data_IF_371433870052
#
_entry.id   IF_371433870052
#
_cell.length_a   1.000
_cell.length_b   1.000
_cell.length_c   1.000
_cell.angle_alpha   90.00
_cell.angle_beta   90.00
_cell.angle_gamma   90.00
#
_symmetry.space_group_name_H-M   'P 1'
#
loop_
_entity.id
_entity.type
_entity.pdbx_description
1 polymer ?
#
# COMPACT_ATOMS: atom_id res chain seq x y z
N UNK A 1 42.42 -11.16 -2.09
CA UNK A 1 41.11 -11.14 -2.62
C UNK A 1 39.84 -12.09 -2.33
N UNK A 2 40.32 -13.09 -1.79
CA UNK A 2 38.91 -13.83 -1.17
C UNK A 2 38.34 -13.25 -0.16
N UNK A 3 39.07 -12.62 1.03
CA UNK A 3 38.43 -11.78 1.85
C UNK A 3 37.42 -10.47 1.30
N UNK A 4 37.51 -10.17 0.09
CA UNK A 4 36.69 -9.32 -0.11
C UNK A 4 35.54 -9.78 -1.15
N UNK A 5 35.58 -11.07 -1.59
CA UNK A 5 34.52 -11.39 -2.29
C UNK A 5 33.79 -12.26 -1.37
N UNK A 6 34.02 -12.69 -0.03
CA UNK A 6 33.05 -12.77 1.36
C UNK A 6 32.50 -12.15 2.10
N UNK A 7 33.46 -10.40 2.05
CA UNK A 7 32.33 -10.31 2.54
C UNK A 7 31.48 -8.57 1.74
N UNK A 8 31.02 -9.04 0.13
CA UNK A 8 30.27 -8.39 -0.64
C UNK A 8 29.03 -9.53 -0.81
N UNK A 9 29.36 -11.10 -0.45
CA UNK A 9 28.16 -11.99 -0.57
C UNK A 9 27.66 -11.69 0.67
N UNK A 10 28.15 -11.58 1.77
CA UNK A 10 27.49 -11.62 2.80
C UNK A 10 26.29 -10.20 3.06
N UNK A 11 27.11 -9.10 2.82
CA UNK A 11 26.24 -7.84 2.76
C UNK A 11 25.39 -8.08 1.94
N UNK A 12 24.98 -8.70 0.34
CA UNK A 12 23.82 -9.08 -0.60
C UNK A 12 22.91 -9.52 0.25
N UNK A 13 23.63 -10.88 1.04
CA UNK A 13 22.63 -11.93 1.80
C UNK A 13 21.85 -11.24 2.90
N UNK A 14 22.24 -10.10 3.40
CA UNK A 14 21.84 -9.05 4.19
C UNK A 14 20.57 -8.67 3.69
N UNK A 15 21.16 -7.69 2.70
CA UNK A 15 19.96 -6.82 1.93
C UNK A 15 19.00 -7.55 1.40
N UNK A 16 19.23 -9.10 0.93
CA UNK A 16 17.91 -9.82 0.55
C UNK A 16 17.14 -10.29 1.27
N UNK A 17 17.46 -10.81 2.62
CA UNK A 17 16.89 -10.80 3.81
C UNK A 17 15.51 -9.69 4.65
N UNK A 18 16.48 -8.70 4.86
CA UNK A 18 15.52 -7.47 5.12
C UNK A 18 14.86 -7.57 3.75
N UNK A 19 15.22 -6.90 2.19
CA UNK A 19 13.77 -7.09 1.64
C UNK A 19 12.68 -8.13 1.09
N UNK A 20 12.93 -9.09 1.71
CA UNK A 20 12.30 -10.60 1.77
C UNK A 20 11.36 -10.41 2.94
N UNK A 21 11.88 -9.94 4.03
CA UNK A 21 10.92 -9.49 5.58
C UNK A 21 9.84 -8.63 4.76
N UNK A 22 10.43 -7.13 4.69
CA UNK A 22 9.73 -6.01 4.38
C UNK A 22 8.43 -6.82 3.04
N UNK A 23 8.57 -7.31 2.35
CA UNK A 23 7.73 -7.77 1.14
C UNK A 23 6.84 -9.04 1.64
N UNK A 24 7.31 -9.64 2.72
CA UNK A 24 6.38 -10.77 3.36
C UNK A 24 5.21 -9.98 3.64
N UNK A 25 6.21 -9.30 5.09
CA UNK A 25 5.16 -8.08 5.97
C UNK A 25 4.13 -7.22 4.50
N UNK A 26 4.47 -6.37 4.02
CA UNK A 26 3.60 -5.76 3.20
C UNK A 26 2.53 -6.52 2.50
N UNK A 27 2.94 -7.84 1.54
CA UNK A 27 1.90 -8.57 0.50
C UNK A 27 1.19 -8.69 2.31
N UNK A 28 1.50 -9.45 3.06
CA UNK A 28 0.44 -9.99 3.97
C UNK A 28 -0.40 -8.30 4.24
N UNK A 29 -0.02 -7.34 4.66
CA UNK A 29 -1.06 -6.66 5.28
C UNK A 29 -2.10 -5.93 4.01
N UNK A 30 -1.30 -5.85 2.74
CA UNK A 30 -2.54 -5.44 1.84
C UNK A 30 -2.96 -6.79 1.32
N UNK A 31 -2.94 -8.17 1.75
CA UNK A 31 -3.82 -9.35 1.46
C UNK A 31 -4.96 -9.09 2.66
N UNK A 32 -4.73 -8.34 3.87
CA UNK A 32 -5.57 -8.34 4.77
C UNK A 32 -6.25 -7.09 4.79
N UNK A 33 -6.48 -6.09 3.92
CA UNK A 33 -6.71 -4.38 3.85
C UNK A 33 -7.65 -5.07 2.19
N UNK A 34 -7.28 -5.88 1.71
CA UNK A 34 -7.79 -6.27 0.09
C UNK A 34 -9.49 -6.43 0.02
N UNK A 35 -10.19 -6.49 1.49
CA UNK A 35 -11.51 -7.37 0.96
C UNK A 35 -12.30 -5.74 1.16
N UNK A 36 -13.03 -5.69 0.64
CA UNK A 36 -13.89 -4.64 -0.13
C UNK A 36 -14.99 -3.49 1.58
N UNK A 37 -15.03 -4.76 2.59
CA UNK A 37 -15.37 -4.57 3.93
C UNK A 37 -14.45 -3.77 4.68
N UNK A 38 -13.29 -3.70 4.09
CA UNK A 38 -11.98 -2.72 5.23
C UNK A 38 -12.49 -1.43 4.63
N UNK A 39 -12.20 -1.29 3.37
CA UNK A 39 -12.51 0.21 2.86
C UNK A 39 -13.90 1.27 3.21
N UNK A 40 -14.29 0.26 2.89
CA UNK A 40 -16.02 1.11 2.98
C UNK A 40 -16.74 1.11 4.61
N UNK A 41 -15.61 -0.09 5.69
CA UNK A 41 -16.08 0.50 7.01
C UNK A 41 -14.88 1.79 7.55
N UNK A 42 -13.74 1.82 6.59
CA UNK A 42 -13.01 3.46 6.98
C UNK A 42 -13.80 4.54 6.48
N UNK A 43 -14.11 4.53 4.88
CA UNK A 43 -15.20 5.09 4.44
C UNK A 43 -16.05 5.35 5.28
N UNK A 44 -16.98 4.78 5.75
CA UNK A 44 -18.44 4.90 6.66
C UNK A 44 -17.98 5.68 8.35
N UNK A 45 -16.97 5.06 8.65
CA UNK A 45 -16.43 5.45 9.99
C UNK A 45 -16.58 7.41 9.63
N UNK A 46 -15.67 7.27 8.84
CA UNK A 46 -14.88 9.24 8.46
C UNK A 46 -15.82 10.30 8.14
N UNK A 47 -17.11 9.30 7.68
CA UNK A 47 -18.31 9.88 6.26
C UNK A 47 -19.53 10.15 7.99
N UNK A 48 -19.57 9.54 8.96
CA UNK A 48 -20.27 9.83 10.06
C UNK A 48 -19.74 10.83 10.58
N UNK A 49 -18.61 10.75 10.93
CA UNK A 49 -17.85 11.70 11.55
C UNK A 49 -17.69 13.33 11.36
N UNK A 50 -18.11 13.59 9.77
CA UNK A 50 -17.76 14.54 9.12
C UNK A 50 -16.29 14.74 9.04
N UNK A 51 -15.78 13.66 8.37
CA UNK A 51 -14.11 13.77 7.86
C UNK A 51 -14.09 13.53 6.86
N UNK A 52 -14.44 12.83 6.05
CA UNK A 52 -14.67 12.89 4.36
C UNK A 52 -16.03 12.79 3.81
N UNK A 53 -16.29 12.40 2.58
CA UNK A 53 -17.30 12.11 2.21
C UNK A 53 -17.99 11.04 2.87
N UNK A 54 -19.44 10.75 2.70
CA UNK A 54 -20.05 9.93 3.44
C UNK A 54 -20.68 8.97 2.07
N UNK A 55 -20.18 7.54 2.04
CA UNK A 55 -20.67 6.80 1.46
C UNK A 55 -22.15 6.04 1.04
N UNK A 56 -23.10 6.24 1.98
CA UNK A 56 -23.96 6.31 2.03
C UNK A 56 -25.06 7.58 1.15
N UNK A 57 -24.33 8.62 0.85
CA UNK A 57 -24.71 9.60 0.24
C UNK A 57 -25.10 9.21 -1.70
N UNK A 58 -24.61 7.85 -1.41
CA UNK A 58 -24.60 7.59 -2.99
C UNK A 58 -25.47 6.63 -3.11
N UNK A 59 -26.04 5.99 -2.25
CA UNK A 59 -27.18 5.25 -2.41
C UNK A 59 -28.45 6.30 -1.87
N UNK A 60 -28.71 7.49 -1.40
CA UNK A 60 -29.74 8.55 -1.52
C UNK A 60 -29.71 9.13 -2.80
N UNK A 61 -28.45 9.51 -3.17
CA UNK A 61 -28.45 10.14 -4.39
C UNK A 61 -29.42 9.04 -6.15
N UNK A 62 -28.71 7.63 -5.75
CA UNK A 62 -29.23 6.53 -6.63
C UNK A 62 -30.72 6.61 -6.29
N UNK A 63 -31.43 6.06 -4.92
CA UNK A 63 -32.58 6.13 -4.38
C UNK A 63 -33.66 7.72 -5.26
N UNK A 64 -33.25 8.79 -5.27
CA UNK A 64 -34.30 10.28 -5.62
C UNK A 64 -33.23 10.61 -7.24
N UNK A 65 -33.13 9.28 -8.09
CA UNK A 65 -32.73 9.38 -9.42
C UNK A 65 -31.74 10.55 -10.19
N UNK A 66 -30.81 11.19 -9.30
CA UNK A 66 -30.07 11.96 -9.26
C UNK A 66 -28.57 10.94 -9.20
N UNK A 67 -27.97 11.63 -9.92
CA UNK A 67 -26.22 11.32 -10.44
C UNK A 67 -25.87 10.97 -9.05
N UNK A 68 -25.15 10.22 -8.58
CA UNK A 68 -24.22 9.64 -7.47
C UNK A 68 -22.60 10.44 -7.61
N UNK A 69 -21.80 11.44 -6.38
CA UNK A 69 -20.91 11.40 -6.54
C UNK A 69 -19.84 10.32 -6.62
N UNK A 70 -18.51 11.15 -7.73
CA UNK A 70 -17.98 9.99 -7.84
C UNK A 70 -16.84 9.40 -6.82
N UNK A 71 -16.32 7.94 -6.69
CA UNK A 71 -15.80 7.92 -5.83
C UNK A 71 -14.43 8.23 -5.42
N UNK A 72 -14.26 8.94 -4.49
CA UNK A 72 -12.54 8.97 -4.30
C UNK A 72 -11.63 8.14 -4.56
N UNK A 73 -10.54 8.59 -4.85
CA UNK A 73 -9.33 7.61 -5.49
C UNK A 73 -9.13 6.69 -4.22
N UNK A 74 -8.73 7.47 -2.97
CA UNK A 74 -8.64 7.08 -1.96
C UNK A 74 -9.55 5.63 -1.54
N UNK A 75 -10.68 5.75 -1.53
CA UNK A 75 -11.99 4.93 -1.18
C UNK A 75 -12.12 4.12 -2.94
N UNK A 76 -11.31 4.12 -3.62
CA UNK A 76 -11.77 3.10 -5.16
C UNK A 76 -11.11 2.01 -5.10
N UNK A 77 -11.87 0.88 -5.13
CA UNK A 77 -11.47 -0.30 -5.64
C UNK A 77 -10.09 -0.76 -6.47
N UNK A 78 -10.53 0.44 -6.85
CA UNK A 78 -8.72 0.28 -8.46
C UNK A 78 -7.53 0.35 -7.65
N UNK A 79 -7.53 0.96 -6.46
CA UNK A 79 -6.30 1.33 -5.36
C UNK A 79 -5.70 0.04 -4.54
N UNK A 80 -6.81 -0.66 -4.07
CA UNK A 80 -6.82 -1.85 -3.54
C UNK A 80 -6.15 -2.68 -4.09
N UNK A 81 -6.81 -3.02 -5.37
CA UNK A 81 -6.11 -3.93 -6.49
C UNK A 81 -5.19 -3.46 -6.79
N UNK A 82 -4.46 -2.45 -6.87
CA UNK A 82 -3.44 -1.71 -7.56
C UNK A 82 -2.14 -1.98 -6.84
N UNK A 83 -2.55 -1.80 -5.25
CA UNK A 83 -1.87 -1.90 -4.08
C UNK A 83 -1.05 -3.44 -3.86
N UNK A 84 -2.52 -4.46 -4.09
CA UNK A 84 -2.17 -5.74 -4.01
C UNK A 84 -1.44 -6.46 -5.41
N UNK A 85 -1.81 -5.63 -6.52
CA UNK A 85 -0.54 -6.32 -7.54
C UNK A 85 0.91 -6.16 -7.35
N UNK A 86 0.66 -4.98 -7.24
CA UNK A 86 2.08 -4.30 -6.75
C UNK A 86 3.19 -4.96 -5.78
N UNK A 87 2.14 -5.38 -4.51
CA UNK A 87 3.10 -6.41 -3.20
C UNK A 87 3.46 -7.79 -4.02
N UNK A 88 2.69 -8.27 -5.10
CA UNK A 88 2.52 -9.65 -6.10
C UNK A 88 3.79 -9.33 -6.54
N UNK A 89 3.83 -8.06 -7.64
CA UNK A 89 5.24 -8.13 -8.61
C UNK A 89 6.64 -7.89 -7.18
N UNK A 90 6.38 -7.36 -6.28
CA UNK A 90 7.36 -7.35 -5.59
C UNK A 90 7.94 -8.60 -4.65
N UNK A 91 6.96 -9.17 -4.46
CA UNK A 91 7.13 -10.68 -4.12
C UNK A 91 8.05 -11.72 -5.19
N UNK A 92 7.47 -11.66 -6.41
CA UNK A 92 8.13 -12.40 -7.35
C UNK A 92 9.26 -11.87 -7.92
N UNK A 93 9.75 -10.58 -7.95
CA UNK A 93 11.25 -9.94 -7.85
C UNK A 93 11.59 -10.46 -7.02
N UNK A 94 11.74 -10.51 -6.20
CA UNK A 94 12.18 -10.30 -4.46
C UNK A 94 12.55 -12.00 -4.69
N UNK A 95 12.00 -13.19 -5.22
CA UNK A 95 11.89 -14.61 -4.93
C UNK A 95 12.79 -15.02 -6.22
N UNK A 96 12.92 -13.93 -7.71
CA UNK A 96 13.94 -13.80 -8.85
C UNK A 96 15.36 -13.78 -8.06
N UNK A 97 15.59 -12.51 -7.39
CA UNK A 97 16.76 -12.42 -6.96
C UNK A 97 17.40 -13.09 -5.87
N UNK A 98 16.79 -13.85 -5.45
CA UNK A 98 17.07 -15.26 -4.15
C UNK A 98 17.51 -16.08 -5.32
N UNK A 99 16.84 -16.75 -6.13
CA UNK A 99 17.61 -17.24 -7.23
C UNK A 99 18.68 -17.33 -7.76
N UNK A 100 18.77 -16.44 -8.38
CA UNK A 100 19.77 -15.42 -8.80
C UNK A 100 20.92 -15.58 -7.75
N UNK A 101 21.03 -15.06 -7.09
CA UNK A 101 21.81 -15.17 -6.12
C UNK A 101 22.34 -16.90 -5.47
N UNK A 102 21.62 -17.24 -4.76
CA UNK A 102 21.86 -18.96 -4.97
C UNK A 102 22.05 -19.62 -5.85
N UNK A 103 22.37 -19.75 -7.53
CA UNK A 103 22.40 -19.68 -8.66
C UNK A 103 23.81 -19.05 -9.07
N UNK A 104 24.48 -18.52 -8.26
CA UNK A 104 25.84 -17.15 -8.46
C UNK A 104 25.39 -17.03 -9.83
N UNK A 105 24.26 -15.96 -10.44
CA UNK A 105 24.36 -15.93 -11.93
C UNK A 105 24.88 -14.90 -12.36
N UNK A 106 25.64 -14.96 -13.49
CA UNK A 106 26.53 -13.76 -13.85
C UNK A 106 26.37 -12.31 -13.64
N UNK A 107 27.28 -11.62 -13.03
CA UNK A 107 27.07 -10.19 -12.06
C UNK A 107 26.59 -9.24 -13.02
N UNK A 108 26.79 -9.41 -14.58
CA UNK A 108 26.35 -8.18 -14.77
C UNK A 108 24.88 -8.62 -15.31
N UNK A 109 24.51 -9.16 -15.53
CA UNK A 109 22.92 -9.91 -15.80
C UNK A 109 22.08 -9.55 -14.37
N UNK A 110 22.62 -10.11 -13.21
CA UNK A 110 21.94 -9.90 -12.06
C UNK A 110 22.12 -8.50 -11.72
N UNK A 111 22.92 -7.18 -11.99
CA UNK A 111 22.63 -6.07 -12.00
C UNK A 111 22.05 -4.89 -12.72
N UNK A 112 22.01 -5.67 -14.19
CA UNK A 112 21.08 -4.76 -14.67
C UNK A 112 19.57 -5.32 -14.47
N UNK A 113 19.59 -6.38 -14.27
CA UNK A 113 17.99 -7.12 -13.69
C UNK A 113 16.98 -6.62 -12.38
N UNK A 114 18.36 -6.22 -11.57
CA UNK A 114 17.87 -5.30 -10.26
C UNK A 114 17.42 -4.18 -10.44
N UNK A 115 18.74 -3.41 -11.17
CA UNK A 115 18.61 -1.92 -11.80
C UNK A 115 17.16 -1.31 -12.11
N UNK A 116 17.19 -2.21 -13.05
CA UNK A 116 15.45 -2.16 -13.73
C UNK A 116 14.21 -2.54 -13.16
N UNK A 117 14.15 -3.51 -12.04
CA UNK A 117 13.33 -3.82 -11.21
C UNK A 117 13.00 -2.55 -9.94
N UNK A 118 14.50 -1.97 -9.84
CA UNK A 118 14.24 -1.07 -8.68
C UNK A 118 14.12 0.06 -8.83
N UNK A 119 14.20 0.38 -10.26
CA UNK A 119 13.48 2.03 -10.76
C UNK A 119 11.89 1.55 -11.04
N UNK A 120 11.39 0.50 -11.42
CA UNK A 120 10.06 -0.28 -11.94
C UNK A 120 9.66 -0.16 -10.23
N UNK A 121 10.01 -0.98 -9.31
CA UNK A 121 9.22 -0.97 -8.24
C UNK A 121 8.46 0.68 -7.61
N UNK A 122 10.47 1.40 -7.87
CA UNK A 122 9.85 2.66 -7.25
C UNK A 122 9.00 3.48 -7.51
N UNK A 123 8.84 3.44 -8.89
CA UNK A 123 7.66 4.06 -9.55
C UNK A 123 6.26 3.81 -8.90
N UNK A 124 6.09 2.49 -8.94
CA UNK A 124 4.70 2.04 -8.37
C UNK A 124 4.78 2.15 -6.64
N UNK A 125 5.74 2.09 -5.99
CA UNK A 125 5.50 2.37 -4.69
C UNK A 125 5.55 3.98 -4.18
N UNK A 126 5.69 4.77 -5.16
CA UNK A 126 5.85 6.01 -5.51
C UNK A 126 4.33 6.87 -5.75
N UNK A 127 3.87 6.06 -6.49
CA UNK A 127 2.33 5.92 -6.94
C UNK A 127 1.48 5.33 -6.24
N UNK A 128 1.58 4.11 -5.73
CA UNK A 128 0.79 3.81 -4.33
C UNK A 128 0.33 4.92 -3.21
N UNK A 129 1.92 5.12 -2.81
CA UNK A 129 2.25 6.26 -1.71
C UNK A 129 1.27 7.43 -1.62
N UNK A 130 1.00 8.18 -2.97
CA UNK A 130 0.56 8.89 -3.31
C UNK A 130 -1.07 8.82 -3.71
N UNK A 131 -1.38 7.73 -3.96
CA UNK A 131 -2.94 6.89 -4.32
C UNK A 131 -3.32 7.37 -2.76
N UNK A 132 -2.51 6.65 -2.13
CA UNK A 132 -2.70 6.24 -0.57
C UNK A 132 -3.39 7.43 0.21
N UNK A 133 -2.53 8.46 0.08
CA UNK A 133 -2.51 10.01 0.83
C UNK A 133 -3.37 10.95 -0.11
N UNK A 134 -4.27 10.37 -0.74
CA UNK A 134 -4.69 11.34 -1.74
C UNK A 134 -6.23 12.01 -0.92
N UNK A 135 -6.73 13.31 -1.52
CA UNK A 135 -7.54 13.35 -0.86
C UNK A 135 -9.23 13.01 -1.39
N UNK A 136 -10.03 13.17 -0.44
CA UNK A 136 -11.79 13.24 -0.75
C UNK A 136 -12.01 14.55 -0.89
N UNK A 137 -12.70 15.33 -1.90
CA UNK A 137 -12.97 16.70 -2.53
C UNK A 137 -14.62 16.49 -3.00
N UNK A 138 -15.01 15.50 -2.71
CA UNK A 138 -16.39 15.31 -3.37
C UNK A 138 -17.16 15.29 -2.91
N UNK A 139 -17.34 15.76 -1.53
CA UNK A 139 -18.43 16.63 -0.90
C UNK A 139 -17.90 18.16 0.05
N UNK A 140 -18.33 18.89 -0.60
CA UNK A 140 -18.26 20.35 -0.58
C UNK A 140 -18.44 20.94 1.05
N UNK A 141 -19.38 19.80 1.76
CA UNK A 141 -19.63 20.49 3.33
C UNK A 141 -18.25 19.21 3.86
N UNK A 142 -17.85 18.60 3.37
CA UNK A 142 -17.07 17.23 4.28
C UNK A 142 -16.33 17.35 3.46
N UNK A 143 -14.66 18.33 3.11
CA UNK A 143 -13.38 18.18 2.84
C UNK A 143 -12.12 17.31 3.43
N UNK A 144 -11.91 16.59 2.96
CA UNK A 144 -10.63 16.27 3.46
C UNK A 144 -9.43 15.54 2.67
N UNK A 145 -8.69 16.53 2.97
CA UNK A 145 -7.51 16.95 1.89
C UNK A 145 -6.32 15.86 2.03
N UNK A 146 -6.50 14.72 3.11
CA UNK A 146 -5.98 13.59 3.45
C UNK A 146 -6.79 12.54 3.97
N UNK A 147 -6.37 11.50 3.94
CA UNK A 147 -7.37 10.41 5.15
C UNK A 147 -7.40 10.59 6.30
N UNK A 148 -8.65 10.69 6.71
CA UNK A 148 -8.64 10.68 8.26
C UNK A 148 -7.81 10.03 9.29
N UNK A 149 -7.73 8.52 9.10
CA UNK A 149 -7.08 7.81 9.44
C UNK A 149 -5.62 7.91 9.86
N UNK A 150 -4.81 9.23 9.07
CA UNK A 150 -3.69 9.25 8.85
C UNK A 150 -3.36 10.65 9.68
N UNK A 151 -4.32 11.65 9.87
CA UNK A 151 -4.61 12.74 10.62
C UNK A 151 -4.79 12.91 11.87
N UNK A 152 -5.64 11.63 12.26
CA UNK A 152 -6.16 11.47 13.49
C UNK A 152 -5.49 9.85 14.23
N UNK A 153 -5.30 10.26 15.78
CA UNK A 153 -5.15 9.04 16.40
C UNK A 153 -6.66 7.74 16.37
N UNK A 154 -6.00 6.75 15.98
CA UNK A 154 -6.80 5.75 16.08
C UNK A 154 -7.22 5.26 18.05
N UNK A 155 -6.67 5.88 18.93
CA UNK A 155 -7.77 5.34 20.12
C UNK A 155 -8.70 5.79 20.68
N UNK A 156 -8.96 6.60 19.88
CA UNK A 156 -10.50 7.56 19.91
C UNK A 156 -11.71 6.35 20.35
N UNK A 157 -11.37 5.04 19.45
CA UNK A 157 -12.73 4.27 19.03
C UNK A 157 -13.15 3.13 19.75
N UNK A 158 -13.45 2.36 19.62
CA UNK A 158 -14.19 1.08 19.89
C UNK A 158 -12.97 -0.11 19.56
N UNK A 159 -12.90 -1.46 20.05
CA UNK A 159 -11.46 -2.11 19.40
C UNK A 159 -11.80 -2.42 17.85
N UNK A 160 -12.77 -2.73 17.79
CA UNK A 160 -12.93 -3.45 15.91
C UNK A 160 -12.56 -2.23 14.88
N UNK A 161 -12.86 -0.41 15.29
CA UNK A 161 -12.24 0.54 14.95
C UNK A 161 -10.82 0.73 14.99
N UNK A 162 -10.33 0.63 15.70
CA UNK A 162 -8.75 0.93 16.24
C UNK A 162 -8.22 -0.36 15.24
N UNK A 163 -8.16 -1.59 15.20
CA UNK A 163 -7.71 -2.81 14.13
C UNK A 163 -7.99 -2.14 13.00
N UNK A 164 -8.83 -1.66 12.62
CA UNK A 164 -8.95 -1.28 10.92
C UNK A 164 -8.45 0.20 10.87
N UNK A 165 -7.80 0.90 11.84
CA UNK A 165 -7.20 2.53 11.62
C UNK A 165 -5.47 1.89 11.77
N UNK A 166 -5.44 1.17 12.43
CA UNK A 166 -3.92 0.54 12.89
C UNK A 166 -3.69 0.01 11.50
N UNK A 167 -4.34 -0.83 10.87
CA UNK A 167 -4.10 -1.69 9.66
C UNK A 167 -4.17 -0.64 8.41
N UNK A 168 -4.42 -0.02 8.35
CA UNK A 168 -4.62 1.21 7.33
C UNK A 168 -3.04 2.10 7.49
N UNK A 169 -2.66 2.41 8.69
CA UNK A 169 -1.55 3.31 9.14
C UNK A 169 -0.16 2.06 8.88
N UNK A 170 -0.42 0.66 9.12
CA UNK A 170 0.60 -0.29 9.07
C UNK A 170 0.47 -0.13 7.23
N UNK A 171 -0.56 -0.51 6.09
CA UNK A 171 -0.53 -0.21 4.67
C UNK A 171 0.16 0.75 4.54
N UNK A 172 0.21 1.85 4.42
CA UNK A 172 0.76 3.10 4.54
C UNK A 172 2.19 3.09 4.78
N UNK A 173 2.60 2.82 5.55
CA UNK A 173 3.79 3.02 6.64
C UNK A 173 4.92 2.42 5.84
N UNK A 174 4.01 0.79 5.39
CA UNK A 174 4.75 -0.49 4.97
C UNK A 174 5.21 0.02 3.35
N UNK A 175 3.93 0.57 2.74
CA UNK A 175 4.29 0.95 1.37
C UNK A 175 5.47 2.24 1.06
N UNK A 176 5.37 3.30 2.38
CA UNK A 176 6.87 3.91 2.13
C UNK A 176 7.90 3.31 2.08
N UNK A 177 7.88 2.83 3.46
CA UNK A 177 9.24 2.02 3.49
C UNK A 177 9.49 1.04 2.72
N UNK A 178 9.15 0.61 1.49
CA UNK A 178 9.11 -0.55 0.34
C UNK A 178 9.00 0.54 -0.90
N UNK A 179 9.17 2.27 -0.75
CA UNK A 179 9.86 3.10 -1.86
C UNK A 179 11.37 3.17 -2.08
#
# INVERSE_FOLDING_TARGET
MEHRHNRIGLFKAIMLIIELGLVIVTMSLLCCAYPERFRRTLWEIGGENGWNSNPRLRIYFYANYQQPPEIPLIWAQRLSESNLAISVLATAICSTRIILFCFNVAPGFSRLFNALNDVLLSGFWMYSVVAQSSSDLTDPDHLSLRPWYLEKSCGIFDSSVIEVCLLAKACFAFSVLSL
#
